data_IF_329445296879
#
_entry.id   IF_329445296879
#
_cell.length_a   1.000
_cell.length_b   1.000
_cell.length_c   1.000
_cell.angle_alpha   90.00
_cell.angle_beta   90.00
_cell.angle_gamma   90.00
#
_symmetry.space_group_name_H-M   'P 1'
#
loop_
_entity.id
_entity.type
_entity.pdbx_description
1 polymer ?
#
# COMPACT_ATOMS: atom_id res chain seq x y z
N UNK A 1 3.00 33.84 -17.16
CA UNK A 1 2.87 33.51 -15.63
C UNK A 1 3.83 32.29 -15.88
N UNK A 2 4.71 32.27 -14.88
CA UNK A 2 6.08 31.36 -14.75
C UNK A 2 5.26 29.77 -13.93
N UNK A 3 5.41 28.90 -15.04
CA UNK A 3 4.90 28.00 -14.37
C UNK A 3 6.22 27.38 -14.26
N UNK A 4 6.20 26.80 -12.27
CA UNK A 4 7.04 26.27 -11.32
C UNK A 4 7.57 25.16 -11.93
N UNK A 5 8.92 25.24 -12.61
CA UNK A 5 9.50 23.91 -12.49
C UNK A 5 9.47 23.29 -11.30
N UNK A 6 8.96 22.88 -11.03
CA UNK A 6 9.34 22.16 -9.07
C UNK A 6 10.26 20.89 -10.40
N UNK A 7 11.69 21.28 -9.68
CA UNK A 7 12.93 20.45 -9.58
C UNK A 7 12.69 19.37 -9.10
N UNK A 8 12.68 18.42 -10.47
CA UNK A 8 12.19 16.49 -9.30
C UNK A 8 13.96 16.40 -8.87
N UNK A 9 12.94 16.29 -7.30
CA UNK A 9 14.45 15.71 -6.95
C UNK A 9 15.07 14.06 -6.92
N UNK A 10 16.02 13.80 -7.74
CA UNK A 10 15.75 12.60 -8.56
C UNK A 10 16.70 11.50 -7.72
N UNK A 11 16.79 11.67 -6.41
CA UNK A 11 17.65 11.33 -5.37
C UNK A 11 18.77 9.83 -5.94
N UNK A 12 19.73 10.64 -6.70
CA UNK A 12 20.07 9.23 -7.56
C UNK A 12 20.16 8.60 -8.61
N UNK A 13 18.71 8.60 -9.21
CA UNK A 13 18.19 8.12 -10.40
C UNK A 13 18.41 8.56 -11.39
N UNK A 14 19.12 7.91 -12.24
CA UNK A 14 19.78 8.60 -13.46
C UNK A 14 18.29 7.91 -14.53
N UNK A 15 18.01 9.63 -14.59
CA UNK A 15 16.85 9.24 -16.29
C UNK A 15 17.33 9.22 -17.36
N UNK A 16 16.88 8.16 -18.18
CA UNK A 16 17.43 8.06 -19.39
C UNK A 16 16.10 8.07 -20.24
N UNK A 17 15.83 8.97 -21.14
CA UNK A 17 14.43 9.46 -21.99
C UNK A 17 14.78 8.47 -23.53
N UNK A 18 13.98 7.63 -23.78
CA UNK A 18 13.64 6.99 -24.76
C UNK A 18 11.98 6.85 -25.69
N UNK A 19 11.71 6.49 -26.51
CA UNK A 19 11.17 6.46 -27.55
C UNK A 19 11.33 5.05 -28.54
N UNK A 20 9.52 4.53 -28.26
CA UNK A 20 9.30 3.02 -28.74
C UNK A 20 7.92 2.69 -29.72
N UNK A 21 7.97 1.97 -30.15
CA UNK A 21 6.87 1.69 -31.42
C UNK A 21 6.39 0.32 -30.95
N UNK A 22 5.17 0.41 -30.65
CA UNK A 22 4.90 -0.70 -30.38
C UNK A 22 3.22 -0.75 -31.15
N UNK A 23 3.18 -1.86 -31.79
CA UNK A 23 2.18 -2.65 -32.34
C UNK A 23 1.13 -3.31 -31.37
N UNK A 24 -0.35 -2.79 -31.26
CA UNK A 24 -1.48 -3.68 -30.90
C UNK A 24 -1.17 -5.07 -30.94
N UNK A 25 -1.49 -6.17 -29.79
CA UNK A 25 -1.66 -8.09 -30.43
C UNK A 25 -2.95 -8.06 -30.77
N UNK A 26 -3.15 -9.47 -31.32
CA UNK A 26 -4.49 -9.97 -31.76
C UNK A 26 -5.45 -9.65 -30.92
N UNK A 27 -5.35 -8.81 -29.78
CA UNK A 27 -7.07 -8.54 -28.18
C UNK A 27 -6.55 -7.29 -28.25
N UNK A 28 -6.56 -6.76 -29.65
CA UNK A 28 -5.99 -4.81 -29.59
C UNK A 28 -5.47 -4.43 -27.98
N UNK A 29 -4.22 -4.85 -27.53
CA UNK A 29 -3.82 -4.19 -26.11
C UNK A 29 -2.38 -4.87 -26.52
N UNK A 30 -1.75 -3.85 -25.96
CA UNK A 30 -0.15 -3.69 -26.06
C UNK A 30 0.70 -4.51 -24.98
N UNK A 31 -0.14 -5.09 -23.66
CA UNK A 31 0.52 -5.70 -22.60
C UNK A 31 1.09 -5.43 -21.37
N UNK A 32 0.43 -3.82 -20.64
CA UNK A 32 1.16 -3.49 -20.14
C UNK A 32 -0.26 -3.20 -18.55
N UNK A 33 0.08 -2.97 -17.81
CA UNK A 33 -0.76 -2.36 -16.51
C UNK A 33 0.35 -0.82 -16.04
N UNK A 34 -0.73 -0.45 -15.90
CA UNK A 34 -0.16 1.36 -15.34
C UNK A 34 -0.68 1.83 -14.35
N UNK A 35 0.84 2.37 -13.46
CA UNK A 35 0.10 3.19 -12.68
C UNK A 35 0.15 4.48 -12.50
N UNK A 36 -0.13 5.11 -11.14
CA UNK A 36 0.00 6.53 -10.93
C UNK A 36 -1.65 7.10 -11.49
N UNK A 37 -1.31 8.27 -12.06
CA UNK A 37 -2.11 9.31 -12.23
C UNK A 37 -2.73 10.35 -11.57
N UNK A 38 -2.92 11.66 -11.82
CA UNK A 38 -3.41 13.32 -10.79
C UNK A 38 -4.50 12.19 -9.96
N UNK A 39 -4.70 12.77 -8.67
CA UNK A 39 -4.13 14.10 -8.76
C UNK A 39 -3.26 13.74 -7.55
N UNK A 40 -3.35 12.21 -6.78
CA UNK A 40 -2.09 12.01 -5.78
C UNK A 40 -0.96 11.31 -6.38
N UNK A 41 -0.81 11.12 -7.64
CA UNK A 41 0.77 10.80 -7.99
C UNK A 41 0.57 11.06 -10.07
N UNK A 42 1.03 12.35 -9.82
CA UNK A 42 0.91 12.93 -11.35
C UNK A 42 2.06 12.05 -12.39
N UNK A 43 2.78 11.31 -11.95
CA UNK A 43 3.34 10.80 -13.24
C UNK A 43 2.39 9.31 -13.62
N UNK A 44 3.46 8.84 -14.87
CA UNK A 44 2.43 7.44 -15.09
C UNK A 44 3.68 6.76 -15.00
N UNK A 45 3.63 5.32 -14.93
CA UNK A 45 4.45 4.47 -14.76
C UNK A 45 3.83 2.75 -15.09
N UNK A 46 4.55 2.26 -15.50
CA UNK A 46 4.59 0.69 -15.72
C UNK A 46 4.94 -0.06 -14.36
N UNK A 47 3.52 -0.88 -14.28
CA UNK A 47 3.37 -1.14 -12.89
C UNK A 47 3.55 -3.15 -13.42
N UNK A 48 3.58 -3.11 -14.34
CA UNK A 48 3.82 -4.42 -15.12
C UNK A 48 3.77 -4.66 -16.67
N UNK A 49 4.73 -5.31 -16.61
CA UNK A 49 4.71 -6.18 -18.40
C UNK A 49 4.10 -6.85 -18.71
N UNK A 50 3.11 -7.42 -19.10
CA UNK A 50 2.65 -9.30 -19.22
C UNK A 50 3.55 -9.70 -20.25
N UNK A 51 3.91 -11.23 -19.86
CA UNK A 51 4.58 -12.14 -20.23
C UNK A 51 3.80 -12.15 -22.09
N UNK A 52 4.67 -12.81 -22.91
CA UNK A 52 3.85 -12.94 -24.42
C UNK A 52 2.84 -11.93 -24.80
N UNK A 53 3.36 -10.37 -24.64
CA UNK A 53 2.67 -9.35 -25.17
C UNK A 53 3.94 -8.39 -25.91
N UNK A 54 2.93 -7.64 -26.83
CA UNK A 54 4.22 -6.65 -28.12
C UNK A 54 5.21 -6.29 -27.24
N UNK A 55 4.83 -5.61 -25.93
CA UNK A 55 5.58 -4.97 -25.32
C UNK A 55 6.85 -5.54 -24.26
N UNK A 56 6.19 -6.70 -24.01
CA UNK A 56 7.73 -7.86 -23.66
C UNK A 56 8.27 -8.33 -24.49
N UNK A 57 7.66 -8.71 -25.73
CA UNK A 57 8.89 -8.88 -27.28
C UNK A 57 9.27 -7.85 -27.41
N UNK A 58 9.34 -6.30 -27.29
CA UNK A 58 10.12 -5.28 -27.58
C UNK A 58 11.11 -4.79 -26.37
N UNK A 59 10.89 -5.49 -25.18
CA UNK A 59 11.87 -5.55 -24.07
C UNK A 59 12.44 -4.42 -23.42
N UNK A 60 12.34 -3.17 -24.08
CA UNK A 60 12.63 -1.61 -24.11
C UNK A 60 12.32 -0.96 -22.65
N UNK A 61 11.06 -1.52 -22.19
CA UNK A 61 10.20 -0.59 -20.95
C UNK A 61 10.13 -1.86 -20.45
N UNK A 62 10.33 -1.56 -19.15
CA UNK A 62 10.05 -2.58 -17.97
C UNK A 62 9.65 -1.78 -16.71
N UNK A 63 8.58 -2.80 -15.58
CA UNK A 63 8.05 -2.16 -14.87
C UNK A 63 9.01 -1.45 -13.87
N UNK A 64 8.38 -0.17 -13.51
CA UNK A 64 8.94 0.36 -12.90
C UNK A 64 9.48 2.14 -13.83
N UNK A 65 9.42 1.79 -14.98
CA UNK A 65 9.79 2.98 -16.09
C UNK A 65 8.59 4.04 -16.03
N UNK A 66 8.94 5.42 -16.14
CA UNK A 66 7.61 6.53 -16.28
C UNK A 66 7.48 6.66 -17.68
N UNK A 67 5.98 6.41 -17.97
CA UNK A 67 5.40 7.33 -19.30
C UNK A 67 5.36 8.24 -19.50
N UNK A 68 5.76 9.41 -20.25
CA UNK A 68 6.27 10.39 -20.20
C UNK A 68 4.78 10.92 -21.70
N UNK A 69 4.75 10.37 -22.59
CA UNK A 69 4.14 10.34 -23.58
C UNK A 69 3.20 9.46 -24.76
N UNK A 70 2.53 9.41 -24.92
CA UNK A 70 1.69 8.26 -26.10
C UNK A 70 1.76 8.72 -27.20
N UNK A 71 1.79 9.12 -28.11
CA UNK A 71 1.68 9.46 -29.50
C UNK A 71 2.37 11.01 -29.70
N UNK A 72 3.36 11.25 -28.89
CA UNK A 72 3.70 12.96 -28.75
C UNK A 72 3.10 13.51 -27.84
N UNK A 73 1.89 13.15 -27.30
CA UNK A 73 1.21 13.95 -26.84
C UNK A 73 2.04 13.49 -24.96
N UNK A 74 2.11 14.44 -24.34
CA UNK A 74 2.58 14.58 -22.78
C UNK A 74 1.28 13.96 -21.93
N UNK A 75 1.82 13.32 -20.54
CA UNK A 75 0.65 12.79 -20.28
C UNK A 75 0.99 13.09 -18.62
N UNK A 76 1.97 13.38 -18.76
CA UNK A 76 2.57 14.27 -17.08
C UNK A 76 1.51 14.99 -16.67
N UNK A 77 1.00 14.49 -15.44
CA UNK A 77 -0.43 14.93 -14.64
C UNK A 77 -1.93 14.63 -15.37
N UNK A 78 -1.58 13.82 -16.15
CA UNK A 78 -2.74 13.10 -16.40
C UNK A 78 -3.87 12.20 -15.77
N UNK A 79 -4.94 11.24 -15.83
CA UNK A 79 -5.51 10.53 -14.72
C UNK A 79 -5.08 8.86 -15.59
N UNK A 80 -4.94 8.11 -14.94
CA UNK A 80 -4.59 6.97 -15.18
C UNK A 80 -5.21 6.30 -16.24
N UNK A 81 -6.93 6.86 -16.44
CA UNK A 81 -7.99 6.32 -17.50
C UNK A 81 -7.89 7.03 -18.56
N UNK A 82 -7.58 8.07 -18.15
CA UNK A 82 -7.94 8.99 -19.40
C UNK A 82 -6.27 8.33 -20.25
N UNK A 83 -5.06 8.59 -19.87
CA UNK A 83 -3.91 7.80 -20.31
C UNK A 83 -4.05 6.12 -20.91
N UNK A 84 -4.84 5.68 -20.15
CA UNK A 84 -5.37 3.42 -20.49
C UNK A 84 -5.87 4.43 -21.76
N UNK A 85 -6.95 4.88 -21.86
CA UNK A 85 -8.43 5.13 -23.01
C UNK A 85 -7.62 5.67 -24.08
N UNK A 86 -6.45 6.49 -23.81
CA UNK A 86 -5.43 6.93 -25.10
C UNK A 86 -4.89 5.62 -25.80
N UNK A 87 -4.12 4.85 -25.32
CA UNK A 87 -3.93 3.75 -25.57
C UNK A 87 -4.44 2.57 -26.41
N UNK A 88 -6.07 2.60 -25.79
CA UNK A 88 -6.88 1.51 -26.29
C UNK A 88 -7.27 2.06 -27.35
N UNK A 89 -7.66 3.53 -27.75
CA UNK A 89 -8.57 4.20 -28.62
C UNK A 89 -7.10 4.51 -29.90
N UNK A 90 -5.59 4.65 -29.54
CA UNK A 90 -4.78 4.81 -30.87
C UNK A 90 -5.02 3.50 -31.94
N UNK A 91 -5.24 3.43 -33.26
CA UNK A 91 -4.99 3.13 -34.13
C UNK A 91 -3.76 2.95 -34.73
N UNK A 92 -3.49 2.21 -35.21
CA UNK A 92 -1.39 1.29 -35.91
C UNK A 92 -0.62 1.33 -35.13
N UNK A 93 0.12 1.60 -35.07
CA UNK A 93 1.32 1.28 -34.10
C UNK A 93 1.41 2.69 -33.11
N UNK A 94 1.61 2.34 -31.86
CA UNK A 94 1.73 3.53 -30.96
C UNK A 94 3.09 3.79 -30.74
N UNK A 95 3.44 5.13 -30.57
CA UNK A 95 4.67 5.56 -30.24
C UNK A 95 4.80 6.64 -28.65
N UNK A 96 5.15 5.29 -27.78
CA UNK A 96 5.49 5.40 -25.99
C UNK A 96 6.75 5.94 -25.95
N UNK A 97 6.70 7.32 -25.61
CA UNK A 97 7.97 8.26 -24.88
C UNK A 97 8.32 7.58 -23.29
N UNK A 98 9.35 7.03 -22.79
CA UNK A 98 9.30 6.84 -21.36
C UNK A 98 10.67 7.51 -21.22
N UNK A 99 10.57 7.30 -19.80
CA UNK A 99 12.05 7.70 -18.91
C UNK A 99 12.63 6.18 -18.20
N UNK A 100 13.73 5.28 -18.95
CA UNK A 100 13.97 4.60 -18.01
C UNK A 100 14.32 5.14 -16.64
N UNK A 101 13.66 4.48 -15.70
CA UNK A 101 14.32 4.93 -13.99
C UNK A 101 15.25 3.53 -13.56
N UNK A 102 16.79 3.65 -13.75
CA UNK A 102 17.58 2.52 -13.42
C UNK A 102 17.85 3.03 -11.88
N UNK A 103 17.39 2.41 -10.83
CA UNK A 103 17.86 2.44 -9.91
C UNK A 103 19.13 1.35 -10.00
N UNK A 104 20.19 1.61 -9.84
CA UNK A 104 21.81 1.10 -9.55
C UNK A 104 21.37 0.38 -8.12
N UNK A 105 21.06 -1.36 -8.31
CA UNK A 105 20.33 -2.33 -7.59
C UNK A 105 21.57 -2.60 -7.26
N UNK A 106 22.35 -1.97 -5.97
CA UNK A 106 23.47 -2.71 -5.57
C UNK A 106 23.14 -3.83 -5.26
N UNK A 107 23.52 -4.84 -5.27
CA UNK A 107 22.93 -6.19 -4.95
C UNK A 107 22.90 -6.63 -3.66
N UNK A 108 22.10 -6.57 -2.68
CA UNK A 108 21.93 -6.33 -1.00
C UNK A 108 20.71 -7.17 -1.30
N UNK A 109 20.44 -8.64 -1.09
CA UNK A 109 19.74 -9.06 -0.02
C UNK A 109 18.98 -8.91 1.01
N UNK A 110 19.52 -7.82 1.83
CA UNK A 110 18.96 -7.32 2.70
C UNK A 110 18.39 -6.14 2.12
N UNK A 111 18.54 -5.55 1.66
CA UNK A 111 17.63 -4.19 0.63
C UNK A 111 16.48 -4.18 0.31
N UNK A 112 16.23 -5.86 -0.50
CA UNK A 112 15.21 -6.38 -0.64
C UNK A 112 14.34 -6.55 0.19
N UNK A 113 14.92 -7.48 1.61
CA UNK A 113 13.59 -7.65 2.39
C UNK A 113 13.58 -6.39 3.30
N UNK A 114 14.57 -5.65 3.27
CA UNK A 114 13.96 -3.93 4.08
C UNK A 114 12.90 -3.46 2.99
N UNK A 115 12.97 -2.83 1.47
CA UNK A 115 12.50 -2.98 0.98
C UNK A 115 10.66 -3.22 0.35
N UNK A 116 10.71 -4.71 0.54
CA UNK A 116 9.72 -5.52 1.30
C UNK A 116 8.76 -4.97 2.39
N UNK A 117 9.92 -4.85 3.63
CA UNK A 117 9.56 -4.33 4.84
C UNK A 117 8.59 -2.91 4.94
N UNK A 118 9.11 -1.96 4.41
CA UNK A 118 9.41 -0.50 4.02
C UNK A 118 7.50 -0.31 2.92
N UNK A 119 7.81 -1.08 2.11
CA UNK A 119 6.32 -1.24 1.31
C UNK A 119 5.35 -1.55 2.01
N UNK A 120 5.15 -2.97 2.62
CA UNK A 120 4.43 -3.19 3.64
C UNK A 120 3.88 -1.94 4.78
N UNK A 121 4.63 -1.44 5.62
CA UNK A 121 4.54 -0.30 6.59
C UNK A 121 3.89 0.76 5.83
N UNK A 122 4.20 0.81 4.66
CA UNK A 122 3.61 2.46 4.01
C UNK A 122 1.87 1.63 3.89
N UNK A 123 1.80 0.80 2.95
CA UNK A 123 0.64 0.35 2.44
C UNK A 123 -0.53 0.37 3.63
N UNK A 124 0.04 -0.03 4.68
CA UNK A 124 -0.94 0.11 5.94
C UNK A 124 -1.47 1.36 6.43
N UNK A 125 -0.46 2.57 6.11
CA UNK A 125 -1.13 4.10 6.16
C UNK A 125 -1.93 4.53 5.40
N UNK A 126 -2.34 4.32 4.01
CA UNK A 126 -2.79 4.35 2.78
C UNK A 126 -3.96 3.86 1.95
N UNK A 127 -4.95 5.39 1.97
CA UNK A 127 -6.33 4.65 1.54
C UNK A 127 -6.41 3.97 0.29
N UNK A 128 -8.06 2.98 -0.05
CA UNK A 128 -7.75 2.57 -0.84
C UNK A 128 -7.30 2.97 -2.20
N UNK A 129 -7.91 4.64 -2.42
CA UNK A 129 -7.60 5.37 -3.69
C UNK A 129 -6.08 5.60 -3.99
N UNK A 130 -5.53 6.10 -2.90
CA UNK A 130 -4.11 5.59 -3.35
C UNK A 130 -3.14 4.90 -3.50
N UNK A 131 -3.66 3.82 -2.81
CA UNK A 131 -2.96 2.63 -3.18
C UNK A 131 -3.30 2.15 -4.58
N UNK A 132 -4.58 1.86 -5.35
CA UNK A 132 -4.94 1.78 -6.51
C UNK A 132 -4.11 2.83 -7.73
N UNK A 133 -4.14 4.12 -7.27
CA UNK A 133 -2.80 4.99 -7.82
C UNK A 133 -1.36 4.82 -7.76
N UNK A 134 -0.85 4.45 -6.62
CA UNK A 134 0.69 3.85 -6.33
C UNK A 134 0.23 2.54 -6.92
N UNK A 135 0.04 1.75 -7.59
CA UNK A 135 -0.33 0.33 -8.66
C UNK A 135 -0.04 -0.95 -7.50
N UNK A 136 -0.33 -0.58 -5.89
CA UNK A 136 -0.13 -1.39 -4.72
C UNK A 136 -1.61 -2.52 -4.98
N UNK A 137 -1.28 -3.56 -6.02
CA UNK A 137 -2.21 -4.74 -5.66
C UNK A 137 -2.88 -5.42 -4.79
N UNK A 138 -4.13 -6.03 -4.98
CA UNK A 138 -4.86 -6.22 -3.82
C UNK A 138 -4.39 -7.73 -3.71
N UNK A 139 -3.41 -8.03 -3.92
CA UNK A 139 -2.56 -9.35 -3.69
C UNK A 139 -1.83 -9.44 -2.26
N UNK A 140 -1.67 -8.00 -1.79
CA UNK A 140 -1.02 -7.96 -0.84
C UNK A 140 -2.27 -7.38 0.48
N UNK A 141 -3.32 -7.16 -0.09
CA UNK A 141 -4.35 -6.82 0.90
C UNK A 141 -4.64 -7.81 1.18
N UNK A 142 -5.23 -8.93 0.00
CA UNK A 142 -6.00 -9.87 1.08
C UNK A 142 -5.44 -11.51 0.73
N UNK A 143 -4.00 -11.34 1.17
CA UNK A 143 -3.34 -12.94 1.41
C UNK A 143 -2.44 -12.82 2.44
N UNK A 144 -1.86 -12.14 2.66
CA UNK A 144 -0.89 -11.90 3.61
C UNK A 144 -0.98 -12.91 5.02
N UNK A 145 -0.23 -13.95 5.08
CA UNK A 145 -0.49 -14.45 6.12
C UNK A 145 0.49 -13.75 7.57
N UNK A 146 1.18 -12.67 7.22
CA UNK A 146 1.42 -12.02 8.07
C UNK A 146 0.42 -11.11 9.02
N UNK A 147 -0.27 -10.52 7.79
CA UNK A 147 -1.44 -9.58 8.44
C UNK A 147 -2.55 -10.63 9.16
N UNK A 148 -3.06 -11.53 8.62
CA UNK A 148 -4.01 -12.29 8.98
C UNK A 148 -3.23 -13.03 10.69
N UNK A 149 -2.00 -12.93 10.47
CA UNK A 149 -1.75 -13.57 11.69
C UNK A 149 -1.40 -12.14 12.98
N UNK A 150 -1.48 -11.24 12.04
CA UNK A 150 -1.04 -9.71 13.38
C UNK A 150 -2.58 -9.47 14.10
N UNK A 151 -3.39 -9.63 13.02
CA UNK A 151 -4.91 -9.30 13.45
C UNK A 151 -5.31 -10.44 14.44
N UNK A 152 -4.78 -11.64 14.44
CA UNK A 152 -5.19 -12.90 15.21
C UNK A 152 -4.63 -12.33 16.84
N UNK A 153 -3.58 -12.27 16.57
CA UNK A 153 -2.65 -11.27 17.69
C UNK A 153 -3.34 -10.48 18.36
N UNK A 154 -3.84 -9.44 17.59
CA UNK A 154 -4.74 -7.84 17.91
C UNK A 154 -5.72 -8.95 18.79
N UNK A 155 -6.87 -9.40 17.85
CA UNK A 155 -8.23 -9.80 18.74
C UNK A 155 -7.54 -11.12 20.02
N UNK A 156 -6.39 -11.67 20.31
CA UNK A 156 -5.70 -12.56 21.37
C UNK A 156 -5.93 -11.05 22.36
N UNK A 157 -5.38 -10.26 22.33
CA UNK A 157 -4.76 -9.00 22.96
C UNK A 157 -6.42 -8.58 23.13
N UNK A 158 -6.70 -8.30 22.86
CA UNK A 158 -7.99 -8.01 23.28
C UNK A 158 -9.37 -8.30 24.11
N UNK A 159 -8.77 -9.60 23.77
CA UNK A 159 -9.39 -10.93 24.49
C UNK A 159 -9.05 -10.86 26.18
N UNK A 160 -7.67 -10.71 25.85
CA UNK A 160 -7.05 -10.79 27.10
C UNK A 160 -7.38 -9.10 28.15
N UNK A 161 -7.46 -8.66 27.67
CA UNK A 161 -7.69 -7.21 27.84
C UNK A 161 -9.15 -7.14 28.74
N UNK A 162 -10.16 -7.49 28.01
CA UNK A 162 -11.35 -7.72 28.31
C UNK A 162 -11.35 -8.69 29.81
N UNK A 163 -10.60 -9.82 29.89
CA UNK A 163 -10.55 -10.75 31.27
C UNK A 163 -9.89 -10.27 31.88
N UNK A 164 -8.95 -9.58 32.02
CA UNK A 164 -7.82 -8.83 32.91
C UNK A 164 -9.54 -7.66 33.21
N UNK A 165 -10.04 -7.45 32.75
CA UNK A 165 -10.71 -6.44 33.54
C UNK A 165 -12.05 -6.85 34.14
N UNK A 166 -12.64 -7.85 33.73
CA UNK A 166 -13.32 -9.20 34.18
C UNK A 166 -12.95 -9.60 35.78
N UNK A 167 -11.56 -10.36 35.65
CA UNK A 167 -10.97 -10.33 37.17
C UNK A 167 -11.16 -9.45 38.07
N UNK A 168 -10.24 -8.26 37.17
CA UNK A 168 -10.34 -6.91 38.45
C UNK A 168 -11.63 -6.74 38.91
N UNK A 169 -12.56 -6.52 38.36
CA UNK A 169 -14.11 -6.38 38.55
C UNK A 169 -14.24 -7.43 39.78
N UNK A 170 -14.27 -8.70 39.84
CA UNK A 170 -15.12 -9.78 40.38
C UNK A 170 -13.63 -9.76 41.80
N UNK A 171 -12.66 -9.55 41.46
CA UNK A 171 -11.69 -9.23 42.93
C UNK A 171 -12.06 -8.02 43.71
N UNK A 172 -12.56 -6.77 42.59
CA UNK A 172 -12.90 -6.09 43.54
C UNK A 172 -14.74 -5.85 44.45
N UNK A 173 -15.37 -7.14 43.78
CA UNK A 173 -16.62 -7.19 44.32
C UNK A 173 -16.35 -8.43 45.15
N UNK A 174 -15.46 -9.16 45.10
CA UNK A 174 -15.06 -10.24 46.40
C UNK A 174 -14.56 -9.43 47.32
N UNK A 175 -13.15 -8.47 47.38
CA UNK A 175 -13.09 -7.67 48.45
C UNK A 175 -13.97 -6.75 49.07
N UNK A 176 -15.29 -6.71 48.41
CA UNK A 176 -16.58 -5.46 49.12
C UNK A 176 -17.25 -6.63 49.78
N UNK A 177 -17.28 -7.89 50.02
CA UNK A 177 -18.12 -8.73 50.24
C UNK A 177 -17.61 -9.00 51.46
N UNK A 178 -16.00 -9.14 51.31
CA UNK A 178 -15.12 -9.79 52.17
C UNK A 178 -15.13 -8.59 53.16
N UNK A 179 -14.98 -7.12 52.98
CA UNK A 179 -15.53 -6.29 53.63
C UNK A 179 -16.43 -6.00 54.30
N UNK A 180 -17.87 -5.93 53.58
CA UNK A 180 -18.99 -6.14 54.88
C UNK A 180 -19.02 -7.45 55.99
N UNK A 181 -18.72 -8.23 55.35
CA UNK A 181 -18.53 -9.42 56.24
C UNK A 181 -17.87 -9.28 57.80
N UNK A 182 -16.52 -8.41 57.08
CA UNK A 182 -16.04 -8.43 58.49
C UNK A 182 -16.50 -7.01 59.46
N UNK A 183 -17.04 -6.20 58.58
CA UNK A 183 -18.21 -5.15 59.48
C UNK A 183 -18.96 -5.46 60.16
N UNK A 184 -19.90 -6.54 59.43
CA UNK A 184 -21.33 -6.82 60.27
C UNK A 184 -20.64 -8.02 61.40
N UNK A 185 -19.69 -8.59 61.06
CA UNK A 185 -19.13 -9.48 62.22
C UNK A 185 -18.75 -8.77 64.20
N UNK A 186 -17.97 -7.77 63.56
CA UNK A 186 -17.68 -6.91 63.96
C UNK A 186 -18.69 -5.64 65.04
N UNK A 187 -19.82 -5.62 64.31
CA UNK A 187 -21.19 -4.66 64.89
C UNK A 187 -21.86 -5.93 65.29
N UNK A 188 -22.10 -7.35 65.34
CA UNK A 188 -22.19 -8.32 65.98
C UNK A 188 -21.48 -8.08 67.47
N UNK A 189 -20.59 -8.66 67.70
CA UNK A 189 -19.62 -8.42 68.71
C UNK A 189 -20.14 -7.26 69.21
N UNK A 190 -19.65 -5.79 68.95
CA UNK A 190 -20.04 -4.73 69.93
C UNK A 190 -21.81 -4.75 70.43
N UNK A 191 -22.77 -5.25 69.33
CA UNK A 191 -24.07 -5.49 70.10
C UNK A 191 -24.25 -6.63 71.55
N UNK A 192 -23.14 -7.48 71.50
CA UNK A 192 -23.29 -8.37 72.54
C UNK A 192 -22.43 -8.10 73.61
N UNK A 193 -21.86 -6.81 73.59
CA UNK A 193 -21.24 -6.49 74.34
C UNK A 193 -22.02 -5.38 75.40
N UNK A 194 -22.96 -4.79 74.78
CA UNK A 194 -23.92 -3.71 75.31
C UNK A 194 -25.39 -4.28 75.90
N UNK A 195 -25.21 -5.53 75.67
CA UNK A 195 -26.53 -6.60 76.51
C UNK A 195 -25.69 -7.11 77.67
#
# INVERSE_FOLDING_TARGET
MNLLQMEEDRLGMSITGDVTEITKDANGVIGVSIGGGAPHCPCIYVVQVFENSSMASNGRIQAGDEIISVNGILVKGANKSTVAKMIQEAEGPIKIGFNILHAEIIEGHTLDIALKKMKHRVVESITSETADALGLSRAILCNDLLLQKLNRLEHCTQSYKKLIKHLGALLNSHYHVASTQKGFCISLINYRNYS
#
